data_IF_172165070611
#
_entry.id   IF_172165070611
#
_cell.length_a   1.000
_cell.length_b   1.000
_cell.length_c   1.000
_cell.angle_alpha   90.00
_cell.angle_beta   90.00
_cell.angle_gamma   90.00
#
_symmetry.space_group_name_H-M   'P 1'
#
loop_
_entity.id
_entity.type
_entity.pdbx_description
1 polymer ?
#
# COMPACT_ATOMS: atom_id res chain seq x y z
N UNK A 1 -5.05 -11.80 -3.92
CA UNK A 1 -4.16 -11.55 -2.67
C UNK A 1 -2.41 -11.18 -3.49
N UNK A 2 -1.62 -10.81 -3.15
CA UNK A 2 -0.24 -10.46 -3.63
C UNK A 2 0.86 -10.94 -3.55
N UNK A 3 0.94 -11.72 -4.51
CA UNK A 3 2.31 -12.55 -5.24
C UNK A 3 3.44 -12.46 -3.74
N UNK A 4 3.65 -13.44 -3.28
CA UNK A 4 5.53 -13.20 -2.82
C UNK A 4 6.04 -12.15 -3.03
N UNK A 5 6.62 -12.15 -4.49
CA UNK A 5 7.22 -10.85 -4.81
C UNK A 5 7.01 -9.36 -4.75
N UNK A 6 5.99 -9.08 -4.16
CA UNK A 6 5.25 -8.32 -4.13
C UNK A 6 4.96 -7.95 -3.36
N UNK A 7 5.47 -8.68 -1.94
CA UNK A 7 5.28 -8.44 -0.57
C UNK A 7 6.83 -7.65 0.21
N UNK A 8 6.49 -6.26 0.67
CA UNK A 8 7.91 -5.96 1.17
C UNK A 8 7.75 -6.31 2.91
N UNK A 9 9.19 -6.65 3.10
CA UNK A 9 8.93 -7.48 4.10
C UNK A 9 10.52 -7.00 5.44
N UNK A 10 10.91 -5.79 4.75
CA UNK A 10 12.42 -5.43 5.66
C UNK A 10 11.77 -4.00 6.04
N UNK A 11 11.99 -3.68 7.62
CA UNK A 11 12.12 -2.84 8.17
C UNK A 11 12.33 -1.28 7.89
N UNK A 12 13.43 -1.33 7.35
CA UNK A 12 14.19 -0.57 6.67
C UNK A 12 13.87 0.17 5.27
N UNK A 13 13.23 -0.81 4.44
CA UNK A 13 12.29 -0.27 3.04
C UNK A 13 11.08 0.26 3.56
N UNK A 14 10.66 -0.15 4.46
CA UNK A 14 9.58 0.85 5.21
C UNK A 14 9.56 2.08 5.36
N UNK A 15 10.77 2.15 6.14
CA UNK A 15 10.99 3.44 6.75
C UNK A 15 11.72 4.50 5.21
N UNK A 16 12.50 3.93 4.22
CA UNK A 16 12.62 4.57 3.48
C UNK A 16 11.72 4.60 2.16
N UNK A 17 10.70 4.61 2.21
CA UNK A 17 9.16 4.69 1.55
C UNK A 17 8.62 6.19 2.20
N UNK A 18 8.17 5.96 3.60
CA UNK A 18 8.13 6.60 4.61
C UNK A 18 8.62 7.99 4.16
N UNK A 19 9.84 7.57 4.51
CA UNK A 19 10.57 9.41 4.18
C UNK A 19 10.96 9.73 3.10
N UNK A 20 11.28 8.70 2.01
CA UNK A 20 11.30 9.83 0.74
C UNK A 20 10.70 9.77 -0.04
N UNK A 21 8.89 8.63 -0.17
CA UNK A 21 7.85 8.69 -0.94
C UNK A 21 6.89 9.72 -0.74
N UNK A 22 6.55 9.46 -1.93
CA UNK A 22 5.06 10.42 -1.88
C UNK A 22 3.78 10.29 -0.94
N UNK A 23 3.34 11.00 -0.34
CA UNK A 23 2.54 10.85 0.48
C UNK A 23 0.36 11.33 -0.10
N UNK A 24 0.45 10.07 -0.12
CA UNK A 24 -1.03 10.05 -0.93
C UNK A 24 -2.41 9.55 0.41
N UNK A 25 -3.26 10.71 0.85
CA UNK A 25 -4.47 10.10 1.28
C UNK A 25 -5.75 9.80 0.62
N UNK A 26 -5.74 8.56 1.40
CA UNK A 26 -7.33 8.03 0.28
C UNK A 26 -8.37 7.27 1.52
N UNK A 27 -9.82 7.26 1.26
CA UNK A 27 -10.32 6.94 1.89
C UNK A 27 -9.72 5.27 3.07
N UNK A 28 -9.75 6.05 3.79
CA UNK A 28 -9.11 4.72 5.09
C UNK A 28 -7.76 4.69 4.92
N UNK A 29 -6.99 5.20 4.12
CA UNK A 29 -5.72 4.67 3.93
C UNK A 29 -4.57 5.59 3.83
N UNK A 30 -3.27 5.83 4.50
CA UNK A 30 -2.80 6.54 4.09
C UNK A 30 -1.62 5.95 3.20
N UNK A 31 -1.03 6.42 2.07
CA UNK A 31 0.00 5.24 1.11
C UNK A 31 1.16 6.31 0.57
N UNK A 32 2.32 5.87 1.39
CA UNK A 32 3.57 6.51 0.53
C UNK A 32 4.54 5.33 -0.27
N UNK A 33 4.56 6.34 -1.59
CA UNK A 33 5.36 5.63 -2.65
C UNK A 33 6.32 6.42 -3.31
N UNK A 34 7.48 5.33 -3.58
CA UNK A 34 8.66 5.55 -3.98
C UNK A 34 9.07 4.69 -4.81
N UNK A 35 9.17 5.61 -6.53
CA UNK A 35 9.01 5.41 -7.26
C UNK A 35 11.08 4.84 -7.77
N UNK A 36 10.95 4.26 -8.26
CA UNK A 36 12.16 3.56 -8.84
C UNK A 36 13.36 2.19 -7.40
N UNK A 37 12.22 2.80 -6.13
CA UNK A 37 13.22 2.00 -5.23
C UNK A 37 13.91 0.96 -5.49
N UNK A 38 13.18 -0.05 -6.39
CA UNK A 38 13.86 -1.61 -6.18
C UNK A 38 13.76 -1.49 -8.05
N UNK A 39 15.11 -0.67 -8.31
CA UNK A 39 15.42 -0.61 -9.98
C UNK A 39 16.06 -1.98 -10.76
N UNK A 40 15.06 -2.64 -11.63
CA UNK A 40 15.12 -4.22 -11.98
C UNK A 40 14.24 -5.15 -11.38
N UNK A 41 13.87 -5.06 -10.40
CA UNK A 41 13.15 -5.92 -9.56
C UNK A 41 11.56 -5.71 -9.61
N UNK A 42 10.75 -6.04 -8.96
CA UNK A 42 9.38 -6.60 -8.57
C UNK A 42 8.99 -5.13 -7.80
N UNK A 43 7.84 -4.57 -8.57
CA UNK A 43 7.08 -3.39 -7.25
C UNK A 43 6.72 -4.41 -5.72
N UNK A 44 6.96 -3.56 -5.15
CA UNK A 44 6.42 -3.79 -3.50
C UNK A 44 5.80 -3.11 -2.85
N UNK A 45 5.04 -4.04 -2.14
CA UNK A 45 3.60 -3.19 -0.97
C UNK A 45 3.95 -3.53 0.14
N UNK A 46 3.96 -3.01 1.50
CA UNK A 46 4.28 -3.26 2.53
C UNK A 46 2.95 -2.42 3.29
N UNK A 47 2.58 -2.96 4.21
CA UNK A 47 1.24 -2.94 4.89
C UNK A 47 1.60 -2.75 6.59
N UNK A 48 0.82 -1.80 7.05
CA UNK A 48 0.62 -1.09 8.37
C UNK A 48 -0.17 -1.05 8.91
N UNK A 49 -0.76 -2.37 9.91
CA UNK A 49 -2.19 -2.15 10.58
C UNK A 49 -2.03 -2.51 11.77
N UNK A 50 -2.18 -1.05 12.41
CA UNK A 50 -1.83 -0.78 14.14
C UNK A 50 -2.99 -1.82 14.97
N UNK A 51 -2.82 -1.62 16.12
CA UNK A 51 -4.06 -2.09 17.09
C UNK A 51 -5.25 -0.79 17.18
N UNK A 52 -4.92 -0.06 16.44
CA UNK A 52 -6.35 1.18 16.42
C UNK A 52 -7.22 0.66 15.24
N UNK A 53 -6.89 0.05 14.34
CA UNK A 53 -7.58 -1.18 13.37
C UNK A 53 -8.28 -2.28 14.02
N UNK A 54 -8.30 -2.82 15.96
CA UNK A 54 -8.56 -3.35 15.94
C UNK A 54 -7.70 -4.75 17.22
N UNK A 55 -8.82 -5.78 17.18
CA UNK A 55 -8.23 -7.02 17.44
C UNK A 55 -7.44 -7.79 16.16
N UNK A 56 -6.40 -8.63 16.75
CA UNK A 56 -5.62 -9.65 15.65
C UNK A 56 -6.33 -10.17 14.96
N UNK A 57 -7.65 -10.41 15.01
CA UNK A 57 -8.61 -11.03 13.58
C UNK A 57 -8.89 -10.16 12.87
N UNK A 58 -9.44 -8.63 13.65
CA UNK A 58 -10.04 -7.80 12.78
C UNK A 58 -8.65 -6.99 11.80
N UNK A 59 -7.26 -7.18 12.69
CA UNK A 59 -6.25 -6.31 11.76
C UNK A 59 -5.69 -7.62 10.40
N UNK A 60 -6.01 -8.90 10.60
CA UNK A 60 -5.71 -9.74 9.59
C UNK A 60 -6.47 -9.71 8.51
N UNK A 61 -8.19 -9.61 9.05
CA UNK A 61 -9.01 -9.40 7.69
C UNK A 61 -8.74 -8.30 6.79
N UNK A 62 -8.82 -6.90 7.52
CA UNK A 62 -7.91 -6.00 6.83
C UNK A 62 -7.02 -5.71 6.01
N UNK A 63 -5.77 -6.74 6.69
CA UNK A 63 -4.66 -6.66 5.47
C UNK A 63 -5.27 -7.58 4.45
N UNK A 64 -5.74 -8.84 4.16
CA UNK A 64 -6.62 -9.30 3.56
C UNK A 64 -7.36 -8.58 2.28
N UNK A 65 -7.90 -7.71 3.03
CA UNK A 65 -8.52 -6.77 2.23
C UNK A 65 -8.13 -5.61 1.02
N UNK A 66 -6.84 -4.98 1.64
CA UNK A 66 -5.45 -3.84 1.44
C UNK A 66 -5.23 -5.28 0.74
N UNK A 67 -4.63 -6.23 0.97
CA UNK A 67 -3.51 -6.82 -0.21
C UNK A 67 -4.63 -7.46 -1.73
N UNK A 68 -6.02 -7.60 -1.30
CA UNK A 68 -6.81 -7.60 -2.67
C UNK A 68 -6.95 -6.65 -3.55
N UNK A 69 -7.04 -5.46 -2.82
CA UNK A 69 -7.09 -4.37 -3.61
C UNK A 69 -5.83 -3.93 -4.13
N UNK A 70 -5.15 -4.29 -3.91
CA UNK A 70 -3.92 -3.56 -4.35
C UNK A 70 -3.53 -4.63 -5.33
N UNK A 71 -3.65 -5.85 -5.54
CA UNK A 71 -2.77 -6.86 -6.11
C UNK A 71 -3.57 -6.33 -7.75
N UNK A 72 -4.68 -5.62 -8.06
CA UNK A 72 -4.82 -5.22 -9.73
C UNK A 72 -3.95 -4.04 -9.76
N UNK A 73 -3.69 -3.32 -8.76
CA UNK A 73 -2.93 -2.09 -8.76
C UNK A 73 -1.53 -2.47 -8.85
N UNK A 74 -0.55 -3.10 -8.59
CA UNK A 74 1.08 -3.22 -8.58
C UNK A 74 1.02 -3.54 -10.27
N UNK A 75 0.29 -4.04 -11.27
CA UNK A 75 0.39 -4.07 -12.39
C UNK A 75 0.43 -2.74 -12.74
N UNK A 76 -0.36 -2.01 -12.66
CA UNK A 76 -0.27 -0.37 -12.68
C UNK A 76 0.72 0.59 -12.69
N UNK A 77 1.68 0.34 -11.34
CA UNK A 77 2.94 1.27 -11.40
C UNK A 77 3.75 1.06 -11.62
N UNK A 78 4.58 2.15 -12.24
CA UNK A 78 6.11 1.59 -12.82
C UNK A 78 6.83 0.45 -11.74
N UNK A 79 7.81 -0.09 -12.50
CA UNK A 79 8.32 -1.55 -12.11
C UNK A 79 9.35 -0.72 -11.02
N UNK A 80 9.03 -1.47 -9.95
CA UNK A 80 10.00 -1.06 -9.12
C UNK A 80 9.88 -0.21 -7.92
N UNK A 81 8.31 0.03 -7.80
CA UNK A 81 8.20 1.07 -6.75
C UNK A 81 7.92 0.51 -5.46
N UNK A 82 8.37 1.28 -4.10
CA UNK A 82 8.32 0.95 -3.16
C UNK A 82 7.15 1.50 -2.54
N UNK A 83 6.38 0.48 -2.54
CA UNK A 83 4.76 1.16 -1.27
C UNK A 83 4.38 0.54 -0.15
N UNK A 84 3.68 1.96 0.44
CA UNK A 84 3.64 1.37 2.35
C UNK A 84 2.37 2.26 2.62
N UNK A 85 1.47 1.21 2.51
CA UNK A 85 -0.10 1.34 2.85
C UNK A 85 0.09 1.29 4.63
N UNK A 86 -0.85 2.15 5.44
CA UNK A 86 -1.29 2.11 6.70
C UNK A 86 -2.85 2.13 6.91
N UNK A 87 -2.96 1.35 7.26
CA UNK A 87 -4.81 1.58 7.61
C UNK A 87 -5.68 2.77 8.97
N UNK A 88 -5.86 3.05 8.09
CA UNK A 88 -6.93 4.10 9.42
C UNK A 88 -7.49 3.21 10.32
N UNK A 89 -8.33 3.79 11.76
CA UNK A 89 -9.25 3.30 12.18
C UNK A 89 -10.96 3.25 11.60
N UNK A 90 -10.93 3.65 10.90
CA UNK A 90 -12.51 3.94 10.39
C UNK A 90 -12.07 2.81 8.70
N UNK A 91 -10.98 2.56 8.85
CA UNK A 91 -11.00 1.07 7.36
C UNK A 91 -11.83 0.36 7.82
N UNK A 92 -12.84 0.29 8.79
CA UNK A 92 -13.68 -0.95 8.43
C UNK A 92 -15.08 -0.18 7.88
N UNK A 93 -15.51 0.81 8.01
CA UNK A 93 -16.24 1.93 7.29
C UNK A 93 -16.79 2.42 5.87
N UNK A 94 -15.15 1.97 5.43
CA UNK A 94 -14.57 2.19 3.98
C UNK A 94 -14.52 0.90 3.26
N UNK A 95 -15.66 1.05 2.03
CA UNK A 95 -15.07 0.00 0.80
C UNK A 95 -14.01 0.50 0.15
N UNK A 96 -13.20 -0.76 -0.38
CA UNK A 96 -12.08 -0.78 -0.42
C UNK A 96 -12.07 -1.03 -2.64
N UNK A 97 -11.72 0.27 -2.84
CA UNK A 97 -12.29 -0.09 -4.47
C UNK A 97 -10.81 0.66 -5.14
N UNK A 98 -10.48 -0.83 -5.65
CA UNK A 98 -8.99 -0.74 -6.90
C UNK A 98 -9.15 0.22 -7.66
N UNK A 99 -9.58 0.50 -7.98
CA UNK A 99 -9.86 1.47 -9.18
C UNK A 99 -9.60 3.09 -8.95
N UNK A 100 -10.76 3.30 -7.87
CA UNK A 100 -10.71 4.53 -7.13
C UNK A 100 -8.81 4.60 -6.13
N UNK A 101 -8.54 3.67 -5.77
CA UNK A 101 -6.80 3.47 -5.07
C UNK A 101 -6.18 4.03 -5.96
N UNK A 102 -6.14 3.50 -7.62
CA UNK A 102 -5.38 3.57 -8.60
C UNK A 102 -5.06 4.91 -8.90
N UNK A 103 -6.36 5.59 -9.28
CA UNK A 103 -6.67 7.13 -9.93
C UNK A 103 -6.31 7.76 -8.84
N UNK A 104 -6.48 7.75 -7.69
CA UNK A 104 -5.16 8.89 -6.87
C UNK A 104 -4.10 8.63 -6.70
N UNK A 105 -3.46 7.09 -6.43
CA UNK A 105 -2.24 6.65 -6.60
C UNK A 105 -1.26 7.53 -7.97
N UNK A 106 -1.72 7.35 -9.35
CA UNK A 106 -1.53 6.94 -10.58
C UNK A 106 -1.56 8.92 -10.81
N UNK A 107 -2.38 9.59 -10.67
CA UNK A 107 -2.54 11.33 -10.38
C UNK A 107 -1.46 11.58 -9.74
N UNK A 108 -1.03 11.44 -8.30
CA UNK A 108 0.37 11.80 -7.77
C UNK A 108 1.65 11.32 -8.34
N UNK A 109 1.92 10.38 -8.89
CA UNK A 109 3.27 9.42 -9.47
C UNK A 109 3.20 10.61 -11.13
N UNK A 110 2.21 10.77 -11.65
CA UNK A 110 2.21 11.14 -12.98
C UNK A 110 2.68 13.03 -12.92
N UNK A 111 2.51 13.36 -11.29
CA UNK A 111 2.88 14.99 -12.01
C UNK A 111 4.38 14.94 -11.03
#
# INVERSE_FOLDING_TARGET
MLAAQHRMRSSADFQKVRRNGKKIVTAGLIVHVYEGMYLGHATQVGLTVGKDCGNSVQRHRTSRRIRAAFNPIVSQLPPGTGVVVKALPDIHAVRLDSHLIAESLLSKIKL
#
